data_IF_398124149956
#
_entry.id   IF_398124149956
#
_cell.length_a   1.000
_cell.length_b   1.000
_cell.length_c   1.000
_cell.angle_alpha   90.00
_cell.angle_beta   90.00
_cell.angle_gamma   90.00
#
_symmetry.space_group_name_H-M   'P 1'
#
loop_
_entity.id
_entity.type
_entity.pdbx_description
1 polymer ?
#
# COMPACT_ATOMS: atom_id res chain seq x y z
N UNK A 1 19.75 -5.76 -14.38
CA UNK A 1 19.45 -4.37 -14.62
C UNK A 1 17.98 -5.04 -16.12
N UNK A 2 18.51 -5.53 -17.27
CA UNK A 2 18.00 -5.40 -18.36
C UNK A 2 16.45 -6.73 -18.14
N UNK A 3 16.50 -7.83 -16.96
CA UNK A 3 15.49 -8.59 -17.26
C UNK A 3 14.08 -7.83 -15.95
N UNK A 4 14.98 -7.12 -15.22
CA UNK A 4 13.92 -6.09 -14.14
C UNK A 4 13.27 -5.11 -15.01
N UNK A 5 13.73 -4.37 -15.90
CA UNK A 5 13.07 -3.41 -16.62
C UNK A 5 12.31 -4.38 -17.31
N UNK A 6 12.60 -5.37 -18.48
CA UNK A 6 11.29 -6.04 -18.75
C UNK A 6 10.31 -6.58 -18.10
N UNK A 7 10.59 -7.20 -17.21
CA UNK A 7 9.38 -7.35 -16.51
C UNK A 7 8.55 -6.09 -15.95
N UNK A 8 9.24 -4.93 -15.38
CA UNK A 8 8.29 -3.80 -15.08
C UNK A 8 7.80 -3.24 -16.51
N UNK A 9 7.74 -3.71 -17.75
CA UNK A 9 7.22 -3.28 -19.20
C UNK A 9 6.22 -4.15 -19.22
N UNK A 10 6.65 -5.68 -18.74
CA UNK A 10 5.50 -6.90 -19.22
C UNK A 10 4.41 -6.06 -17.94
N UNK A 11 4.66 -6.21 -17.03
CA UNK A 11 3.82 -5.21 -15.74
C UNK A 11 2.95 -3.60 -16.16
N UNK A 12 3.45 -3.02 -16.47
CA UNK A 12 2.96 -1.93 -16.74
C UNK A 12 1.89 -1.93 -18.14
N UNK A 13 1.93 -3.14 -18.91
CA UNK A 13 1.45 -3.34 -20.39
C UNK A 13 0.41 -4.20 -20.33
N UNK A 14 0.45 -4.97 -18.79
CA UNK A 14 -0.68 -6.05 -18.12
C UNK A 14 -1.11 -5.96 -17.17
N UNK A 15 -1.09 -4.70 -17.13
CA UNK A 15 -1.66 -4.40 -14.79
C UNK A 15 -3.49 -4.98 -14.71
N UNK A 16 -3.88 -4.62 -15.82
CA UNK A 16 -5.74 -5.10 -15.57
C UNK A 16 -5.55 -6.87 -15.71
N UNK A 17 -4.83 -7.42 -16.62
CA UNK A 17 -4.41 -8.68 -16.53
C UNK A 17 -4.01 -9.60 -15.33
N UNK A 18 -2.82 -9.19 -14.92
CA UNK A 18 -2.29 -9.41 -13.76
C UNK A 18 -3.22 -9.48 -12.54
N UNK A 19 -3.95 -7.95 -12.27
CA UNK A 19 -4.82 -8.01 -11.01
C UNK A 19 -6.07 -9.45 -11.59
N UNK A 20 -6.67 -9.06 -12.82
CA UNK A 20 -7.71 -9.98 -12.19
C UNK A 20 -7.22 -11.92 -12.26
N UNK A 21 -5.76 -11.73 -12.80
CA UNK A 21 -5.43 -13.43 -12.34
C UNK A 21 -4.92 -13.43 -11.13
N UNK A 22 -4.51 -12.26 -10.02
CA UNK A 22 -4.31 -12.12 -9.08
C UNK A 22 -5.80 -12.43 -7.98
N UNK A 23 -6.89 -11.97 -8.47
CA UNK A 23 -7.95 -12.09 -8.04
C UNK A 23 -8.57 -13.26 -8.07
N UNK A 24 -8.21 -14.12 -9.54
CA UNK A 24 -8.87 -15.68 -9.69
C UNK A 24 -7.88 -16.40 -8.75
N UNK A 25 -6.73 -16.21 -8.32
CA UNK A 25 -6.04 -17.34 -7.35
C UNK A 25 -6.34 -16.85 -6.08
N UNK A 26 -6.78 -15.54 -5.43
CA UNK A 26 -7.31 -15.53 -4.36
C UNK A 26 -8.50 -15.73 -4.22
N UNK A 27 -9.66 -16.23 -5.18
CA UNK A 27 -10.91 -16.70 -5.19
C UNK A 27 -10.80 -18.64 -4.99
N UNK A 28 -9.27 -18.60 -5.64
CA UNK A 28 -9.28 -20.10 -5.71
C UNK A 28 -8.69 -20.43 -4.03
N UNK A 29 -8.08 -19.95 -3.56
CA UNK A 29 -7.55 -19.89 -2.37
C UNK A 29 -8.31 -20.11 -1.15
N UNK A 30 -9.88 -19.67 -1.50
CA UNK A 30 -11.16 -19.89 -0.35
C UNK A 30 -11.78 -20.99 -0.71
N UNK A 31 -11.62 -21.61 -1.85
CA UNK A 31 -11.83 -23.46 -2.42
C UNK A 31 -11.08 -24.22 -1.89
N UNK A 32 -9.95 -23.93 -1.88
CA UNK A 32 -8.91 -25.11 -1.46
C UNK A 32 -9.12 -25.92 -0.25
N UNK A 33 -9.48 -25.30 1.15
CA UNK A 33 -9.34 -25.88 2.40
C UNK A 33 -10.49 -27.13 2.09
N UNK A 34 -9.73 -28.45 3.02
CA UNK A 34 -10.83 -29.51 3.18
C UNK A 34 -11.13 -30.42 1.96
N UNK A 35 -10.37 -29.71 0.68
CA UNK A 35 -10.26 -31.05 -0.35
C UNK A 35 -9.55 -32.14 -0.61
N UNK A 36 -8.00 -31.77 0.29
CA UNK A 36 -7.09 -32.36 0.06
C UNK A 36 -6.20 -32.13 1.59
N UNK A 37 -5.48 -33.30 1.97
CA UNK A 37 -5.05 -33.29 3.38
C UNK A 37 -3.77 -32.16 3.49
N UNK A 38 -3.17 -31.73 2.90
CA UNK A 38 -2.23 -30.72 2.95
C UNK A 38 -3.28 -29.28 2.29
N UNK A 39 -4.23 -29.26 2.19
CA UNK A 39 -4.95 -28.10 1.72
C UNK A 39 -5.01 -26.78 2.20
N UNK A 40 -4.69 -26.82 3.70
CA UNK A 40 -4.65 -25.72 4.81
C UNK A 40 -3.21 -25.03 4.25
N UNK A 41 -2.10 -26.16 4.18
CA UNK A 41 -0.63 -25.33 4.21
C UNK A 41 -0.23 -25.16 2.51
N UNK A 42 -1.25 -25.34 1.40
CA UNK A 42 -1.39 -25.28 0.08
C UNK A 42 -1.69 -24.14 -0.22
N UNK A 43 -3.25 -23.67 0.84
CA UNK A 43 -4.21 -22.57 1.07
C UNK A 43 -3.27 -21.29 1.60
N UNK A 44 -2.54 -21.46 2.62
CA UNK A 44 -2.10 -20.67 3.12
C UNK A 44 -0.48 -20.27 2.70
N UNK A 45 -0.17 -21.28 2.10
CA UNK A 45 1.20 -21.16 0.94
C UNK A 45 1.16 -19.77 -0.38
N UNK A 46 -0.30 -20.60 -0.57
CA UNK A 46 -0.63 -19.63 -2.15
C UNK A 46 -0.81 -17.94 -1.57
N UNK A 47 -1.68 -17.81 -0.32
CA UNK A 47 -1.90 -16.99 0.29
C UNK A 47 -0.96 -15.82 0.58
N UNK A 48 0.18 -16.37 1.73
CA UNK A 48 1.76 -15.80 1.66
C UNK A 48 2.53 -15.37 0.46
N UNK A 49 2.21 -16.56 -0.95
CA UNK A 49 2.70 -15.71 -1.72
C UNK A 49 2.82 -14.91 -2.58
N UNK A 50 0.64 -15.03 -2.68
CA UNK A 50 0.03 -13.68 -3.36
C UNK A 50 0.22 -12.53 -2.59
N UNK A 51 0.33 -12.59 -1.08
CA UNK A 51 0.36 -11.55 -0.59
C UNK A 51 1.88 -10.57 -0.75
N UNK A 52 3.14 -11.09 -0.65
CA UNK A 52 4.13 -11.03 -1.14
C UNK A 52 4.36 -10.42 -2.87
N UNK A 53 4.01 -11.21 -3.55
CA UNK A 53 3.81 -10.67 -5.07
C UNK A 53 3.15 -9.29 -5.18
N UNK A 54 2.03 -9.27 -5.04
CA UNK A 54 0.97 -8.15 -4.80
C UNK A 54 1.90 -6.90 -4.09
N UNK A 55 2.59 -7.58 -2.86
CA UNK A 55 2.93 -6.07 -2.45
C UNK A 55 4.32 -5.45 -3.08
N UNK A 56 5.02 -6.72 -4.04
CA UNK A 56 6.28 -5.99 -4.99
C UNK A 56 5.69 -5.36 -6.09
N UNK A 57 4.55 -6.25 -6.68
CA UNK A 57 3.89 -4.99 -7.74
C UNK A 57 3.74 -3.66 -7.58
N UNK A 58 2.95 -3.86 -6.59
CA UNK A 58 2.47 -2.38 -5.98
C UNK A 58 3.55 -1.24 -5.54
N UNK A 59 4.51 -1.94 -4.77
CA UNK A 59 5.94 -1.45 -4.63
C UNK A 59 6.48 -0.38 -5.98
N UNK A 60 6.27 -1.24 -6.93
CA UNK A 60 6.64 -1.01 -8.49
C UNK A 60 6.21 -0.02 -9.06
N UNK A 61 4.66 -0.42 -9.05
CA UNK A 61 3.84 0.34 -9.48
C UNK A 61 4.07 2.04 -9.52
N UNK A 62 3.98 2.02 -7.89
CA UNK A 62 3.91 3.34 -7.12
C UNK A 62 4.50 4.54 -7.57
N UNK A 63 6.18 3.74 -7.64
CA UNK A 63 7.07 4.42 -7.95
C UNK A 63 7.04 5.23 -9.47
N UNK A 64 6.29 4.50 -10.66
CA UNK A 64 5.59 4.91 -12.02
C UNK A 64 4.36 5.74 -12.09
N UNK A 65 4.02 5.89 -10.85
CA UNK A 65 3.00 7.22 -10.85
C UNK A 65 2.78 8.27 -10.50
N UNK A 66 2.96 9.37 -11.64
CA UNK A 66 3.36 10.85 -11.31
C UNK A 66 2.59 11.27 -9.89
N UNK A 67 2.74 11.81 -9.19
CA UNK A 67 2.25 12.55 -8.16
C UNK A 67 1.16 13.61 -8.72
N UNK A 68 1.01 14.18 -9.80
CA UNK A 68 0.35 15.33 -10.67
C UNK A 68 -1.24 14.55 -10.81
N UNK A 69 -1.40 12.96 -11.00
CA UNK A 69 -2.47 12.79 -11.14
C UNK A 69 -3.56 12.45 -9.88
N UNK A 70 -3.34 12.92 -8.68
CA UNK A 70 -4.02 13.01 -7.94
C UNK A 70 -3.98 14.73 -7.23
N UNK A 71 -3.25 15.73 -8.21
CA UNK A 71 -3.55 16.89 -8.29
C UNK A 71 -4.95 16.96 -9.25
N UNK A 72 -5.84 18.33 -8.75
CA UNK A 72 -7.00 18.90 -9.50
C UNK A 72 -6.30 19.38 -10.79
N UNK A 73 -6.97 19.02 -12.07
CA UNK A 73 -6.60 19.77 -13.49
C UNK A 73 -6.73 20.80 -13.12
N UNK A 74 -5.68 22.14 -13.61
CA UNK A 74 -6.13 23.44 -13.52
C UNK A 74 -7.03 24.13 -14.46
N UNK A 75 -7.57 25.10 -13.54
CA UNK A 75 -8.95 25.44 -14.30
C UNK A 75 -9.08 26.07 -15.96
N UNK A 76 -7.40 26.12 -15.61
CA UNK A 76 -7.01 26.63 -17.20
C UNK A 76 -6.82 25.65 -17.98
N UNK A 77 -6.50 24.58 -17.92
CA UNK A 77 -6.10 23.78 -18.54
C UNK A 77 -6.88 23.19 -19.72
N UNK A 78 -6.51 23.43 -20.89
CA UNK A 78 -7.42 23.04 -22.03
C UNK A 78 -7.20 21.48 -21.80
N UNK A 79 -8.60 20.60 -21.91
CA UNK A 79 -8.18 19.45 -21.93
C UNK A 79 -8.16 18.82 -22.93
N UNK A 80 -6.43 18.16 -23.01
CA UNK A 80 -5.71 16.87 -24.04
C UNK A 80 -6.77 15.80 -24.19
N UNK A 81 -7.18 16.31 -26.06
CA UNK A 81 -7.97 15.55 -26.73
C UNK A 81 -9.31 14.88 -25.77
N UNK A 82 -10.56 15.64 -26.29
CA UNK A 82 -11.62 14.99 -26.28
C UNK A 82 -11.71 14.45 -27.72
N UNK A 83 -12.52 13.35 -27.70
CA UNK A 83 -13.18 12.67 -29.17
C UNK A 83 -13.62 13.27 -30.17
N UNK A 84 -13.46 14.06 -31.11
CA UNK A 84 -14.22 15.12 -32.27
C UNK A 84 -15.07 14.71 -32.43
N UNK A 85 -16.33 13.98 -31.82
CA UNK A 85 -17.57 13.48 -32.59
C UNK A 85 -18.51 14.45 -31.85
N UNK A 86 -18.24 15.30 -30.99
CA UNK A 86 -19.29 16.88 -30.29
C UNK A 86 -19.79 17.28 -31.76
N UNK A 87 -20.27 17.47 -32.27
CA UNK A 87 -20.89 17.69 -33.45
C UNK A 87 -21.25 19.33 -32.94
N UNK A 88 -21.13 19.86 -34.22
CA UNK A 88 -21.21 21.75 -34.31
C UNK A 88 -22.45 22.48 -33.85
N UNK A 89 -23.17 21.87 -32.86
CA UNK A 89 -24.35 22.57 -32.04
C UNK A 89 -24.12 22.87 -30.49
N UNK A 90 -23.40 22.54 -30.05
CA UNK A 90 -23.17 23.41 -28.79
C UNK A 90 -21.53 24.35 -28.80
N UNK A 91 -21.73 25.24 -29.10
CA UNK A 91 -20.26 25.81 -28.40
C UNK A 91 -19.80 26.07 -27.14
N UNK A 92 -20.50 25.55 -26.25
CA UNK A 92 -19.82 24.69 -24.92
C UNK A 92 -18.77 23.83 -24.90
N UNK A 93 -17.38 23.94 -24.84
CA UNK A 93 -16.68 23.00 -24.61
C UNK A 93 -17.07 22.25 -23.44
N UNK A 94 -17.22 20.67 -23.64
CA UNK A 94 -17.43 20.10 -22.16
C UNK A 94 -16.16 20.83 -21.23
N UNK A 95 -16.65 20.60 -20.14
CA UNK A 95 -15.47 21.64 -18.73
C UNK A 95 -14.83 20.54 -18.53
N UNK A 96 -13.57 20.87 -18.42
CA UNK A 96 -12.69 19.45 -18.05
C UNK A 96 -13.37 19.34 -16.53
N UNK A 97 -12.83 17.27 -16.68
CA UNK A 97 -13.40 17.40 -15.02
C UNK A 97 -12.83 17.80 -14.04
N UNK A 98 -13.13 18.45 -13.06
CA UNK A 98 -12.59 19.40 -12.13
C UNK A 98 -11.82 18.06 -11.20
N UNK A 99 -12.47 17.26 -11.02
CA UNK A 99 -11.85 15.73 -10.23
C UNK A 99 -10.64 15.09 -10.61
N UNK A 100 -9.58 14.97 -10.14
CA UNK A 100 -8.55 14.58 -10.03
C UNK A 100 -9.10 13.13 -10.65
N UNK A 101 -7.83 12.83 -11.29
CA UNK A 101 -7.86 11.04 -11.93
C UNK A 101 -8.09 10.22 -10.85
N UNK A 102 -6.91 10.40 -9.96
CA UNK A 102 -6.68 9.68 -8.60
C UNK A 102 -7.13 10.11 -6.95
N UNK A 103 -7.61 9.69 -6.49
CA UNK A 103 -7.61 10.27 -4.89
C UNK A 103 -6.35 10.83 -4.67
N UNK A 104 -6.70 12.13 -3.43
CA UNK A 104 -5.29 12.22 -2.31
C UNK A 104 -4.64 10.83 -2.07
N UNK A 105 -3.34 11.68 -1.87
CA UNK A 105 -3.11 10.12 -0.46
C UNK A 105 -3.24 10.57 0.77
N UNK A 106 -3.55 9.44 1.29
CA UNK A 106 -4.32 9.55 2.36
C UNK A 106 -3.29 9.94 3.48
N UNK A 107 -3.59 10.57 4.48
CA UNK A 107 -2.54 10.87 5.65
C UNK A 107 -1.95 9.65 6.32
N UNK A 108 -1.59 8.55 6.15
CA UNK A 108 -1.22 7.51 6.75
C UNK A 108 -0.08 6.86 5.67
N UNK A 109 -0.37 6.88 4.51
CA UNK A 109 0.41 6.96 3.06
C UNK A 109 1.33 8.15 3.09
N UNK A 110 1.10 9.22 3.26
CA UNK A 110 1.37 10.38 3.13
C UNK A 110 3.09 10.52 4.57
N UNK A 111 2.30 9.89 5.92
CA UNK A 111 3.26 9.65 6.48
C UNK A 111 4.45 8.74 6.32
N UNK A 112 3.94 7.54 6.42
CA UNK A 112 4.76 6.23 5.67
C UNK A 112 5.58 6.20 4.96
N UNK A 113 5.49 6.81 3.83
CA UNK A 113 5.96 7.24 2.17
C UNK A 113 7.37 8.66 2.58
N UNK A 114 6.81 9.23 3.86
CA UNK A 114 7.92 10.30 3.92
C UNK A 114 9.40 9.54 4.66
N UNK A 115 8.62 8.76 6.06
CA UNK A 115 9.53 7.87 6.86
C UNK A 115 10.29 6.36 5.67
N UNK A 116 9.75 6.24 4.45
CA UNK A 116 10.36 5.22 3.59
C UNK A 116 11.31 5.94 2.97
N UNK A 117 11.02 7.25 2.58
CA UNK A 117 12.14 8.39 1.71
C UNK A 117 13.25 8.86 2.34
N UNK A 118 13.15 9.04 3.81
CA UNK A 118 13.61 9.46 4.57
C UNK A 118 15.33 8.54 4.94
N UNK A 119 14.22 6.98 5.42
CA UNK A 119 15.53 6.36 5.99
C UNK A 119 15.61 4.85 5.30
N UNK A 120 16.44 4.33 4.58
CA UNK A 120 16.13 2.95 4.37
C UNK A 120 16.50 1.97 5.12
N UNK A 121 16.73 2.18 5.91
CA UNK A 121 16.42 1.35 7.43
C UNK A 121 14.75 1.05 7.90
N UNK A 122 14.01 2.32 7.92
CA UNK A 122 12.81 2.33 8.39
C UNK A 122 11.99 1.58 7.50
N UNK A 123 12.79 1.58 5.78
CA UNK A 123 12.13 1.23 4.23
C UNK A 123 12.25 -0.53 4.54
N UNK A 124 13.27 -1.00 5.02
CA UNK A 124 13.52 -2.12 5.06
C UNK A 124 13.50 -3.05 5.97
N UNK A 125 12.68 -2.30 7.08
CA UNK A 125 11.82 -2.68 8.52
C UNK A 125 10.51 -2.91 8.44
N UNK A 126 9.86 -2.45 8.28
CA UNK A 126 8.63 -1.90 7.48
C UNK A 126 8.41 -2.86 6.55
N UNK A 127 9.27 -3.18 5.28
CA UNK A 127 8.78 -4.37 4.79
C UNK A 127 8.97 -5.78 5.25
N UNK A 128 10.02 -5.53 5.82
CA UNK A 128 10.44 -6.86 7.00
C UNK A 128 9.04 -7.52 7.94
N UNK A 129 8.70 -6.55 8.65
CA UNK A 129 7.42 -6.65 9.20
C UNK A 129 6.15 -7.37 8.40
N UNK A 130 5.97 -6.14 7.21
CA UNK A 130 4.87 -7.33 6.69
C UNK A 130 5.01 -7.97 5.86
N UNK A 131 6.03 -8.51 5.36
CA UNK A 131 6.43 -9.91 5.03
C UNK A 131 6.58 -10.72 5.75
N UNK A 132 6.72 -10.60 7.31
CA UNK A 132 6.76 -11.47 8.50
C UNK A 132 5.18 -11.58 8.50
N UNK A 133 4.33 -10.77 9.11
CA UNK A 133 2.73 -11.11 8.94
C UNK A 133 2.03 -11.83 8.03
N UNK A 134 2.68 -11.83 6.78
CA UNK A 134 2.29 -12.89 5.64
C UNK A 134 2.94 -14.05 6.15
N UNK A 135 3.71 -14.56 5.86
CA UNK A 135 4.31 -15.91 6.49
C UNK A 135 4.38 -16.41 7.81
N UNK A 136 3.90 -15.83 8.61
CA UNK A 136 3.62 -16.45 10.09
C UNK A 136 2.61 -17.61 10.04
N UNK A 137 1.62 -17.18 9.42
CA UNK A 137 0.32 -18.79 9.39
C UNK A 137 0.91 -19.69 8.58
N UNK A 138 1.67 -19.74 7.18
CA UNK A 138 2.42 -20.26 6.75
C UNK A 138 3.50 -21.24 7.59
N UNK A 139 4.95 -20.52 8.20
CA UNK A 139 5.53 -21.13 9.40
C UNK A 139 5.01 -21.84 10.51
N UNK A 140 3.89 -21.16 11.05
CA UNK A 140 3.70 -22.19 11.77
C UNK A 140 2.47 -23.07 11.58
N UNK A 141 1.83 -23.39 10.48
CA UNK A 141 1.10 -24.67 10.13
C UNK A 141 2.52 -25.67 9.42
N UNK A 142 3.47 -24.70 8.82
CA UNK A 142 4.75 -25.95 8.60
C UNK A 142 5.46 -26.53 9.44
N UNK A 143 5.60 -25.88 10.39
CA UNK A 143 6.14 -26.10 11.84
C UNK A 143 5.10 -27.04 12.65
N UNK A 144 3.66 -27.07 12.99
CA UNK A 144 3.29 -27.77 13.52
C UNK A 144 3.26 -28.96 12.71
N UNK A 145 3.15 -28.95 11.07
CA UNK A 145 3.29 -30.81 10.22
C UNK A 145 4.42 -31.11 10.68
N UNK A 146 5.29 -30.55 10.84
CA UNK A 146 6.68 -31.24 10.49
C UNK A 146 7.55 -31.52 12.04
N UNK A 147 7.44 -30.52 13.52
CA UNK A 147 8.11 -30.58 14.42
C UNK A 147 6.92 -31.00 15.77
N UNK A 148 5.45 -30.81 15.54
CA UNK A 148 4.68 -31.05 16.32
C UNK A 148 4.46 -29.64 17.18
N UNK A 149 3.30 -29.65 18.26
CA UNK A 149 3.06 -28.21 18.92
C UNK A 149 4.11 -27.57 19.73
N UNK A 150 4.81 -28.60 20.46
CA UNK A 150 5.63 -27.94 21.02
C UNK A 150 6.66 -26.54 20.37
N UNK A 151 7.10 -27.35 19.24
CA UNK A 151 7.85 -26.15 18.61
C UNK A 151 7.23 -25.10 17.80
N UNK A 152 6.11 -25.37 17.10
CA UNK A 152 5.01 -24.65 17.01
C UNK A 152 4.92 -23.44 17.92
N UNK A 153 4.91 -23.31 19.28
CA UNK A 153 4.54 -22.26 20.11
C UNK A 153 6.22 -21.85 20.48
N UNK A 154 7.23 -22.27 20.03
CA UNK A 154 8.52 -21.42 19.86
C UNK A 154 9.06 -21.22 18.96
N UNK A 155 7.70 -21.34 17.78
CA UNK A 155 8.16 -20.22 16.38
C UNK A 155 7.19 -19.01 16.91
N UNK A 156 5.68 -19.37 17.19
CA UNK A 156 5.24 -18.15 17.28
C UNK A 156 5.71 -17.33 18.36
N UNK A 157 6.18 -17.30 19.31
CA UNK A 157 7.27 -16.92 20.14
C UNK A 157 8.31 -16.28 19.70
N UNK A 158 8.85 -17.20 18.91
CA UNK A 158 10.05 -16.18 17.95
C UNK A 158 9.92 -15.11 17.34
N UNK A 159 8.46 -15.19 16.13
CA UNK A 159 8.07 -14.78 15.42
C UNK A 159 7.32 -13.10 15.78
N UNK A 160 6.62 -13.69 17.30
CA UNK A 160 6.44 -12.49 17.77
C UNK A 160 7.05 -11.45 18.69
N UNK A 161 8.30 -11.90 19.43
CA UNK A 161 9.58 -11.56 19.42
C UNK A 161 10.12 -10.47 18.55
N UNK A 162 10.46 -11.65 17.39
CA UNK A 162 11.07 -10.55 16.20
C UNK A 162 10.52 -9.39 15.24
N UNK A 163 8.93 -9.67 15.90
CA UNK A 163 7.75 -8.32 15.00
C UNK A 163 8.05 -7.61 16.51
N UNK A 164 8.35 -7.52 17.56
CA UNK A 164 8.43 -6.50 18.99
C UNK A 164 9.76 -5.86 18.79
N UNK A 165 10.86 -6.73 18.38
CA UNK A 165 12.22 -5.82 17.93
C UNK A 165 11.86 -5.28 16.92
N UNK A 166 11.68 -5.38 16.33
CA UNK A 166 11.68 -4.60 14.66
C UNK A 166 10.36 -3.02 15.04
N UNK A 167 9.37 -3.04 15.27
CA UNK A 167 8.51 -2.28 15.78
C UNK A 167 9.49 -1.09 17.57
N UNK A 168 10.47 -1.97 17.79
CA UNK A 168 11.18 -0.90 18.88
C UNK A 168 12.35 -0.14 17.92
N UNK A 169 12.63 -1.08 16.91
CA UNK A 169 14.08 -0.84 16.20
C UNK A 169 13.33 0.53 15.47
N UNK A 170 11.99 0.93 14.90
CA UNK A 170 10.97 1.44 14.08
C UNK A 170 11.08 2.87 15.16
N UNK A 171 10.50 2.19 16.05
CA UNK A 171 10.16 3.25 16.89
C UNK A 171 11.21 4.33 17.36
N UNK A 172 12.46 3.46 17.53
CA UNK A 172 13.67 4.33 17.85
C UNK A 172 13.79 5.10 16.10
N UNK A 173 13.71 5.01 15.53
CA UNK A 173 14.42 5.59 14.70
C UNK A 173 12.61 7.04 14.34
N UNK A 174 11.64 6.64 14.87
CA UNK A 174 10.81 7.54 14.54
C UNK A 174 10.51 8.92 15.41
N UNK A 175 11.21 8.33 16.96
CA UNK A 175 10.27 8.56 17.88
C UNK A 175 8.72 9.85 17.98
N UNK A 176 7.99 8.40 17.53
CA UNK A 176 6.55 8.55 17.45
C UNK A 176 5.99 7.54 17.23
N UNK A 177 4.69 7.29 17.62
CA UNK A 177 4.27 5.89 17.33
C UNK A 177 3.79 4.84 16.30
N UNK A 178 4.60 3.45 16.71
CA UNK A 178 4.50 2.68 14.75
C UNK A 178 2.99 2.66 15.00
N UNK A 179 2.96 2.83 13.41
CA UNK A 179 1.65 2.62 12.43
C UNK A 179 1.29 1.21 11.91
N UNK A 180 0.00 1.11 12.12
CA UNK A 180 -0.32 -0.56 11.71
C UNK A 180 -1.11 -0.20 10.52
N UNK A 181 -0.85 -0.37 9.31
CA UNK A 181 0.63 -0.97 8.65
C UNK A 181 1.86 0.00 8.53
N UNK A 182 2.93 -0.51 9.11
CA UNK A 182 4.02 0.79 8.58
C UNK A 182 4.58 0.77 6.86
N UNK A 183 3.96 0.24 6.36
CA UNK A 183 4.40 0.40 5.19
C UNK A 183 3.05 1.86 4.27
N UNK A 184 3.48 1.55 3.47
CA UNK A 184 2.78 2.77 2.36
C UNK A 184 1.65 1.62 1.81
N UNK A 185 0.27 1.98 1.72
CA UNK A 185 -1.07 0.97 1.88
C UNK A 185 -1.17 1.65 0.14
N UNK A 186 -1.62 0.02 -0.75
CA UNK A 186 -2.23 0.43 -1.84
C UNK A 186 -3.98 0.90 -1.80
N UNK A 187 -3.84 2.45 -2.19
CA UNK A 187 -5.13 3.43 -1.77
C UNK A 187 -6.04 3.24 -3.20
N UNK A 188 -5.52 2.79 -4.23
CA UNK A 188 -6.32 3.05 -5.42
C UNK A 188 -6.24 2.17 -6.80
N UNK A 189 -6.81 1.60 -7.01
CA UNK A 189 -6.53 0.39 -8.22
C UNK A 189 -5.68 1.32 -9.23
N UNK A 190 -4.40 0.79 -9.64
CA UNK A 190 -3.73 0.87 -10.55
C UNK A 190 -4.69 0.15 -12.22
N UNK A 191 -5.51 -0.57 -11.80
CA UNK A 191 -5.88 -1.27 -12.89
C UNK A 191 -7.55 0.16 -14.11
N UNK A 192 -7.52 1.23 -13.18
CA UNK A 192 -8.47 2.24 -13.53
C UNK A 192 -7.54 3.41 -14.08
N UNK A 193 -5.97 3.56 -14.05
CA UNK A 193 -4.90 3.96 -14.51
C UNK A 193 -5.33 3.76 -16.25
N UNK A 194 -5.19 5.31 -17.07
CA UNK A 194 -4.75 4.84 -18.05
C UNK A 194 -3.66 4.68 -18.41
N UNK A 195 -3.15 3.77 -19.33
CA UNK A 195 -1.85 3.09 -19.79
C UNK A 195 -0.69 4.49 -20.17
N UNK A 196 -0.94 5.57 -20.84
CA UNK A 196 -0.97 6.28 -21.21
C UNK A 196 0.00 7.20 -20.35
N UNK A 197 -0.55 7.25 -19.30
CA UNK A 197 -0.21 8.16 -18.23
C UNK A 197 0.80 7.57 -17.32
N UNK A 198 1.22 6.30 -17.09
CA UNK A 198 2.37 5.97 -16.34
C UNK A 198 3.35 5.70 -16.90
N UNK A 199 4.43 6.27 -16.19
CA UNK A 199 5.74 6.71 -16.83
C UNK A 199 6.32 5.53 -17.18
N UNK A 200 6.90 5.24 -18.30
CA UNK A 200 8.18 4.12 -19.08
C UNK A 200 9.01 4.31 -17.90
N UNK A 201 9.64 2.50 -18.06
CA UNK A 201 10.90 2.37 -17.28
C UNK A 201 11.97 3.08 -17.63
N UNK A 202 13.04 3.09 -16.73
CA UNK A 202 14.27 3.64 -16.57
C UNK A 202 14.90 3.19 -17.75
N UNK A 203 15.19 3.72 -18.44
CA UNK A 203 16.20 3.18 -20.08
C UNK A 203 15.18 2.55 -21.21
N UNK A 204 14.40 3.07 -21.48
CA UNK A 204 13.33 3.11 -22.67
C UNK A 204 13.19 4.21 -22.93
N UNK A 205 14.19 4.66 -23.87
CA UNK A 205 13.69 6.04 -24.52
C UNK A 205 11.95 5.65 -25.68
N UNK A 206 11.08 6.91 -25.48
CA UNK A 206 9.69 6.58 -26.01
C UNK A 206 9.98 6.22 -27.36
N UNK A 207 9.21 5.08 -27.89
CA UNK A 207 8.75 5.05 -29.77
C UNK A 207 8.79 6.10 -29.94
N UNK A 208 9.56 6.80 -30.49
CA UNK A 208 9.33 8.08 -31.50
C UNK A 208 8.58 7.74 -32.64
N UNK A 209 7.23 7.11 -32.16
CA UNK A 209 5.96 7.54 -33.71
C UNK A 209 6.27 9.40 -33.55
N UNK A 210 7.07 9.22 -34.66
CA UNK A 210 7.19 10.62 -35.21
C UNK A 210 5.63 10.88 -35.97
N UNK A 211 5.02 11.24 -35.12
CA UNK A 211 3.85 11.72 -36.13
C UNK A 211 3.37 13.29 -35.92
N UNK A 212 4.47 14.16 -36.21
CA UNK A 212 4.16 15.80 -36.95
C UNK A 212 3.52 17.01 -35.41
N UNK A 213 4.45 16.95 -34.85
CA UNK A 213 4.24 17.88 -33.73
C UNK A 213 4.71 19.12 -34.34
N UNK A 214 3.93 19.51 -35.03
CA UNK A 214 3.50 20.81 -35.88
C UNK A 214 3.35 21.61 -34.93
N UNK A 215 4.28 22.77 -34.04
CA UNK A 215 3.74 23.83 -33.18
C UNK A 215 2.71 24.62 -33.61
N UNK A 216 1.14 24.74 -32.60
CA UNK A 216 0.47 25.74 -33.62
C UNK A 216 0.97 26.98 -32.56
N UNK A 217 1.23 27.62 -33.26
CA UNK A 217 1.15 29.09 -33.26
C UNK A 217 0.54 29.85 -33.39
N UNK A 218 -0.32 29.91 -32.37
CA UNK A 218 -1.37 30.78 -31.82
C UNK A 218 -0.88 32.22 -31.46
N UNK A 219 -0.79 33.07 -32.20
CA UNK A 219 -0.83 34.44 -31.85
C UNK A 219 -2.41 35.26 -32.39
N UNK A 220 -2.97 34.89 -30.71
CA UNK A 220 -4.62 35.59 -31.07
C UNK A 220 -4.84 35.89 -29.31
N UNK A 221 -5.43 36.94 -29.25
CA UNK A 221 -5.64 37.41 -28.53
C UNK A 221 -6.20 36.28 -27.30
N UNK A 222 -6.44 35.73 -26.50
CA UNK A 222 -6.92 34.87 -25.22
C UNK A 222 -7.84 35.53 -24.94
N UNK A 223 -8.96 34.81 -25.45
CA UNK A 223 -10.58 35.02 -25.13
C UNK A 223 -10.30 34.30 -23.92
N UNK A 224 -10.40 34.79 -22.70
CA UNK A 224 -11.08 34.46 -21.37
C UNK A 224 -12.06 33.34 -21.56
N UNK A 225 -12.26 31.81 -22.09
CA UNK A 225 -13.36 31.27 -21.21
C UNK A 225 -13.21 31.28 -19.92
N UNK A 226 -14.41 32.45 -19.72
CA UNK A 226 -15.05 32.19 -17.91
C UNK A 226 -16.14 30.65 -18.12
N UNK A 227 -15.55 30.24 -17.51
CA UNK A 227 -16.17 28.55 -17.67
C UNK A 227 -17.50 28.63 -17.42
N UNK A 228 -18.68 28.62 -17.85
CA UNK A 228 -20.35 28.66 -17.06
C UNK A 228 -20.18 27.31 -15.97
N UNK A 229 -19.91 28.26 -14.83
CA UNK A 229 -20.39 27.43 -13.25
C UNK A 229 -21.65 27.20 -13.58
N UNK A 230 -21.84 26.16 -13.59
CA UNK A 230 -22.92 25.49 -13.23
C UNK A 230 -23.38 25.73 -11.68
N UNK A 231 -24.99 26.36 -11.73
CA UNK A 231 -25.27 27.01 -10.18
C UNK A 231 -24.91 26.09 -9.26
N UNK A 232 -23.93 25.36 -9.68
CA UNK A 232 -23.65 24.93 -7.72
C UNK A 232 -22.91 25.47 -6.87
N UNK A 233 -23.05 25.66 -5.50
CA UNK A 233 -22.36 26.74 -4.92
C UNK A 233 -20.79 26.06 -4.56
N UNK A 234 -19.97 26.91 -5.02
CA UNK A 234 -18.54 27.32 -4.77
C UNK A 234 -18.04 26.17 -3.74
N UNK A 235 -18.65 26.60 -2.63
CA UNK A 235 -18.11 25.28 -1.13
C UNK A 235 -18.16 23.63 -1.52
N UNK A 236 -19.58 23.67 -2.06
CA UNK A 236 -19.52 22.21 -1.92
C UNK A 236 -17.97 21.71 -3.46
N UNK A 237 -18.01 22.57 -4.42
CA UNK A 237 -16.89 21.56 -5.56
C UNK A 237 -15.37 22.53 -4.94
N UNK A 238 -14.96 23.39 -4.02
CA UNK A 238 -13.99 23.43 -3.72
C UNK A 238 -13.56 22.96 -2.34
N UNK A 239 -14.41 22.31 -1.51
CA UNK A 239 -14.15 21.35 -0.28
C UNK A 239 -13.18 20.42 -0.84
N UNK A 240 -14.19 19.41 -1.89
CA UNK A 240 -13.54 18.33 -1.87
C UNK A 240 -11.77 18.75 -2.75
N UNK A 241 -11.32 19.76 -3.36
CA UNK A 241 -10.41 19.83 -3.73
C UNK A 241 -9.31 19.95 -2.85
N UNK A 242 -9.96 20.57 -1.75
CA UNK A 242 -8.77 20.87 -0.45
C UNK A 242 -7.96 20.15 -0.24
N UNK A 243 -8.28 18.42 -0.24
CA UNK A 243 -7.78 16.99 -0.09
C UNK A 243 -6.96 16.99 -0.94
N UNK A 244 -7.14 17.43 -2.28
CA UNK A 244 -6.51 17.48 -3.57
C UNK A 244 -5.45 18.48 -3.63
N UNK A 245 -4.85 18.89 -2.95
CA UNK A 245 -4.12 20.37 -3.27
C UNK A 245 -2.58 19.18 -2.95
N UNK A 246 -1.45 19.96 -3.58
CA UNK A 246 -0.02 19.85 -3.69
C UNK A 246 -0.02 19.70 -2.82
N UNK A 247 1.05 18.64 -2.56
CA UNK A 247 1.78 18.18 -0.80
C UNK A 247 2.29 19.00 0.05
N UNK A 248 3.48 20.11 -0.89
CA UNK A 248 3.39 21.66 0.02
C UNK A 248 2.28 22.52 0.96
N UNK A 249 1.61 22.50 0.46
CA UNK A 249 -0.01 23.34 1.22
C UNK A 249 -0.57 22.53 2.10
N UNK A 250 -0.22 21.00 2.13
CA UNK A 250 -0.94 19.74 2.94
C UNK A 250 0.05 20.10 4.93
N UNK A 251 -0.77 19.41 5.88
CA UNK A 251 0.05 19.50 6.66
C UNK A 251 1.36 18.50 6.55
N UNK A 252 2.39 19.08 7.36
CA UNK A 252 3.71 18.36 6.85
C UNK A 252 3.55 16.72 7.79
N UNK A 253 4.29 15.97 7.10
CA UNK A 253 4.02 14.57 7.53
C UNK A 253 3.96 14.46 9.37
N UNK A 254 5.34 14.88 9.09
CA UNK A 254 5.90 14.73 11.10
C UNK A 254 4.58 15.97 12.20
N UNK A 255 3.91 16.76 11.37
CA UNK A 255 3.03 17.14 12.21
C UNK A 255 1.18 16.10 12.71
N UNK A 256 1.31 15.03 11.66
CA UNK A 256 0.19 14.25 11.63
C UNK A 256 0.56 13.33 12.63
N UNK A 257 1.37 13.41 13.17
CA UNK A 257 1.56 12.17 14.63
C UNK A 257 1.83 13.37 15.57
N UNK A 258 1.32 13.12 17.42
CA UNK A 258 2.31 13.45 18.56
C UNK A 258 3.99 13.06 18.32
N UNK A 259 5.33 14.26 18.95
CA UNK A 259 6.33 13.41 19.00
C UNK A 259 6.52 12.75 20.55
N UNK A 260 6.61 11.49 20.85
CA UNK A 260 6.80 10.87 22.09
C UNK A 260 8.15 11.98 22.76
N UNK A 261 7.73 12.80 23.55
CA UNK A 261 8.76 13.49 24.29
C UNK A 261 8.99 12.85 26.02
N UNK A 262 7.34 12.54 26.48
CA UNK A 262 7.28 12.22 27.62
C UNK A 262 8.05 10.86 28.19
N UNK A 263 8.52 10.56 29.14
CA UNK A 263 9.09 9.13 29.09
C UNK A 263 7.53 8.11 29.67
N UNK A 264 6.39 8.71 29.54
CA UNK A 264 5.14 7.84 29.92
C UNK A 264 4.86 7.62 28.69
N UNK A 265 5.08 8.14 27.98
CA UNK A 265 4.57 8.04 26.37
C UNK A 265 5.51 6.79 25.63
N UNK A 266 6.87 7.19 26.00
CA UNK A 266 7.68 5.96 26.08
C UNK A 266 7.52 4.56 26.21
N UNK A 267 7.34 4.70 27.49
CA UNK A 267 6.53 3.25 28.39
C UNK A 267 5.42 3.05 27.27
N UNK A 268 4.17 3.86 27.62
CA UNK A 268 3.65 3.31 27.33
C UNK A 268 3.19 2.65 25.46
N UNK A 269 3.85 3.33 24.93
CA UNK A 269 4.24 2.56 23.30
C UNK A 269 5.16 1.43 23.16
N UNK A 270 6.50 1.52 23.92
CA UNK A 270 7.07 0.18 24.30
C UNK A 270 6.14 -0.97 24.61
N UNK A 271 5.44 -0.87 25.50
CA UNK A 271 4.41 -1.61 25.91
C UNK A 271 3.08 -1.78 25.51
N UNK A 272 2.88 -1.40 24.28
CA UNK A 272 1.83 -1.63 23.18
C UNK A 272 2.40 -2.41 22.39
N UNK A 273 4.37 -2.00 22.04
CA UNK A 273 5.00 -2.79 20.72
C UNK A 273 5.29 -4.62 21.56
N UNK A 274 5.38 -4.39 22.96
CA UNK A 274 5.87 -5.51 23.33
C UNK A 274 4.74 -6.74 24.04
N UNK A 275 2.98 -5.75 23.83
CA UNK A 275 2.11 -6.72 24.70
C UNK A 275 1.63 -7.87 24.18
N UNK A 276 1.55 -8.02 22.40
CA UNK A 276 1.65 -9.28 22.30
C UNK A 276 2.30 -10.33 22.59
N UNK A 277 3.45 -9.98 23.10
CA UNK A 277 4.94 -10.71 23.03
C UNK A 277 4.18 -11.47 24.56
N UNK A 278 4.26 -10.41 25.27
CA UNK A 278 3.85 -11.02 26.69
C UNK A 278 3.05 -11.56 26.77
N UNK A 279 1.60 -11.59 26.14
CA UNK A 279 0.36 -12.34 25.93
C UNK A 279 0.67 -13.74 25.52
N UNK A 280 1.34 -14.15 24.76
CA UNK A 280 2.07 -15.38 24.26
C UNK A 280 3.17 -16.12 24.99
N UNK A 281 3.65 -15.21 25.79
CA UNK A 281 4.71 -15.98 27.01
C UNK A 281 3.73 -16.42 27.93
N UNK A 282 2.53 -15.39 28.45
CA UNK A 282 1.80 -16.02 29.48
C UNK A 282 0.85 -17.26 29.00
N UNK A 283 0.57 -16.87 27.85
CA UNK A 283 -0.29 -18.14 27.27
C UNK A 283 0.71 -19.52 27.42
N UNK A 284 2.05 -19.31 27.10
CA UNK A 284 2.91 -20.86 27.14
C UNK A 284 2.95 -20.95 28.44
N UNK A 285 3.39 -20.02 29.33
CA UNK A 285 3.48 -20.62 30.74
C UNK A 285 1.89 -21.23 31.07
N UNK A 286 0.94 -20.79 31.11
CA UNK A 286 -0.23 -21.41 31.57
C UNK A 286 -0.44 -22.80 30.93
N UNK A 287 0.34 -23.12 29.53
CA UNK A 287 0.08 -24.72 29.07
C UNK A 287 0.92 -25.49 29.63
N UNK A 288 2.35 -24.97 30.30
CA UNK A 288 3.72 -25.53 31.04
C UNK A 288 2.52 -25.70 32.50
N UNK A 289 2.14 -24.73 33.22
CA UNK A 289 2.23 -25.23 34.23
C UNK A 289 0.87 -26.11 34.54
N UNK A 290 -0.02 -26.05 33.58
CA UNK A 290 -1.23 -27.29 33.34
C UNK A 290 -1.31 -29.02 33.26
N UNK A 291 0.08 -28.49 32.35
CA UNK A 291 0.58 -30.15 32.05
C UNK A 291 1.09 -30.70 33.47
N UNK A 292 1.65 -29.85 34.51
CA UNK A 292 2.44 -30.17 35.42
C UNK A 292 1.34 -30.53 36.58
N UNK A 293 0.33 -29.71 36.54
CA UNK A 293 -0.94 -30.50 37.52
C UNK A 293 -1.23 -31.62 37.24
N UNK A 294 -1.91 -31.43 35.64
CA UNK A 294 -1.91 -32.68 35.34
C UNK A 294 -1.35 -34.02 35.26
N UNK A 295 -0.15 -34.13 34.99
CA UNK A 295 0.88 -35.47 35.59
C UNK A 295 1.22 -35.69 37.48
N UNK A 296 1.05 -34.41 38.44
CA UNK A 296 0.67 -34.64 39.66
C UNK A 296 -0.12 -35.15 40.02
N UNK A 297 -1.77 -35.13 39.51
CA UNK A 297 -2.93 -35.63 40.00
C UNK A 297 -2.81 -36.83 39.48
N UNK A 298 -2.19 -37.79 38.47
CA UNK A 298 -2.61 -38.87 37.86
C UNK A 298 -1.22 -39.64 38.84
N UNK A 299 -0.64 -39.15 39.29
CA UNK A 299 0.66 -39.88 40.36
C UNK A 299 0.20 -40.14 41.49
N UNK A 300 -0.73 -39.29 41.68
CA UNK A 300 -1.19 -39.67 43.40
C UNK A 300 -2.72 -40.51 43.29
N UNK A 301 -2.90 -41.33 42.27
CA UNK A 301 -3.88 -42.20 41.95
C UNK A 301 -3.48 -43.26 41.60
#
# INVERSE_FOLDING_TARGET
MALVAAYEQLLVDNVSTVRTVESAIRNVTWFLPGRFADADIASEGLYALLSVVSSVHDDLLEKRIPPALSLPPHPFALAAAAPETAGLLSAVPPAAPITPLLPPASEHTRYTRYWSDRSPAYRRLSRALQTTTYIELLLEMVVKKKAGDRNRWRLVLGIEGFKSIIRLILMSITRRPVLLPPTPQREFDFALIPQDKILPPEGVKPKQDEENAQQPQHTGPARAVIPSLAKAPLRSHLYPLLTSLPEEHLAHPLSLLPELSTPGDIVAEVLSSTAVLVQVLLLIHTMVSGESAVVESKLRH
#
